data_IF_660669300425
#
_entry.id   IF_660669300425
#
_cell.length_a   1.000
_cell.length_b   1.000
_cell.length_c   1.000
_cell.angle_alpha   90.00
_cell.angle_beta   90.00
_cell.angle_gamma   90.00
#
_symmetry.space_group_name_H-M   'P 1'
#
loop_
_entity.id
_entity.type
_entity.pdbx_description
1 polymer ?
#
# COMPACT_ATOMS: atom_id res chain seq x y z
N UNK A 1 11.63 7.94 -25.59
CA UNK A 1 11.05 7.41 -24.47
C UNK A 1 9.73 6.75 -25.33
N UNK A 2 9.25 5.77 -25.58
CA UNK A 2 8.23 5.30 -26.60
C UNK A 2 7.37 4.66 -25.29
N UNK A 3 6.44 4.77 -25.15
CA UNK A 3 5.65 4.35 -23.86
C UNK A 3 4.58 3.28 -25.06
N UNK A 4 5.16 2.13 -23.90
CA UNK A 4 4.39 0.79 -24.92
C UNK A 4 3.32 0.48 -24.00
N UNK A 5 1.92 0.17 -25.03
CA UNK A 5 0.85 0.04 -23.70
C UNK A 5 0.94 -1.07 -23.63
N UNK A 6 0.53 -1.07 -22.26
CA UNK A 6 0.34 -1.93 -20.91
C UNK A 6 -1.34 -2.46 -21.40
N UNK A 7 -0.84 -4.15 -22.46
CA UNK A 7 -1.61 -5.11 -22.63
C UNK A 7 -2.45 -5.17 -21.72
N UNK A 8 -1.98 -5.44 -20.39
CA UNK A 8 -2.26 -6.36 -19.14
C UNK A 8 -4.15 -5.44 -18.74
N UNK A 9 -4.86 -6.44 -18.29
CA UNK A 9 -6.26 -6.44 -17.71
C UNK A 9 -6.01 -5.59 -16.45
N UNK A 10 -5.31 -6.43 -15.17
CA UNK A 10 -5.41 -5.86 -14.11
C UNK A 10 -4.26 -4.33 -14.25
N UNK A 11 -4.79 -3.61 -13.23
CA UNK A 11 -4.64 -2.08 -12.77
C UNK A 11 -3.24 -2.62 -12.69
N UNK A 12 -2.51 -3.55 -11.69
CA UNK A 12 -1.38 -3.75 -11.39
C UNK A 12 -0.23 -3.97 -11.83
N UNK A 13 -0.72 -4.12 -13.57
CA UNK A 13 -0.23 -5.56 -14.34
C UNK A 13 -0.06 -6.77 -13.91
N UNK A 14 0.75 -7.52 -14.53
CA UNK A 14 0.93 -8.85 -14.19
C UNK A 14 2.15 -9.83 -13.49
N UNK A 15 2.54 -8.08 -12.75
CA UNK A 15 3.48 -8.77 -11.39
C UNK A 15 2.91 -9.48 -10.81
N UNK A 16 4.18 -10.47 -9.85
CA UNK A 16 3.73 -11.10 -9.30
C UNK A 16 3.61 -10.52 -7.27
N UNK A 17 2.82 -11.14 -6.27
CA UNK A 17 2.26 -10.30 -5.12
C UNK A 17 4.12 -10.10 -4.13
N UNK A 18 5.44 -11.26 -4.64
CA UNK A 18 6.30 -10.71 -4.36
C UNK A 18 7.23 -9.87 -4.90
N UNK A 19 7.11 -10.05 -6.73
CA UNK A 19 7.92 -8.57 -6.74
C UNK A 19 6.81 -7.16 -6.10
N UNK A 20 5.67 -7.44 -6.36
CA UNK A 20 4.93 -5.71 -5.55
C UNK A 20 5.77 -5.54 -4.00
N UNK A 21 5.43 -6.62 -3.36
CA UNK A 21 6.33 -6.41 -2.08
C UNK A 21 7.92 -6.01 -2.18
N UNK A 22 8.57 -6.55 -3.43
CA UNK A 22 9.84 -6.30 -3.34
C UNK A 22 10.02 -4.64 -3.88
N UNK A 23 9.36 -4.26 -4.77
CA UNK A 23 8.93 -2.99 -5.18
C UNK A 23 8.61 -1.66 -4.51
N UNK A 24 7.79 -2.14 -3.45
CA UNK A 24 7.50 -1.36 -2.18
C UNK A 24 8.29 -1.52 -1.12
N UNK A 25 9.13 -2.24 -1.09
CA UNK A 25 10.25 -1.99 -0.51
C UNK A 25 11.45 -1.39 -0.56
N UNK A 26 11.58 -1.00 -2.03
CA UNK A 26 13.25 -0.58 -2.98
C UNK A 26 12.45 0.85 -2.71
N UNK A 27 11.42 1.34 -3.14
CA UNK A 27 10.66 2.91 -2.91
C UNK A 27 10.71 3.16 -1.58
N UNK A 28 10.68 2.42 -0.02
CA UNK A 28 10.49 3.08 0.90
C UNK A 28 11.75 3.18 1.06
N UNK A 29 13.25 2.31 0.71
CA UNK A 29 14.31 2.44 0.82
C UNK A 29 14.56 3.91 0.30
N UNK A 30 14.69 4.08 -0.90
CA UNK A 30 14.72 5.29 -1.76
C UNK A 30 14.31 6.30 -1.10
N UNK A 31 13.13 6.90 -0.49
CA UNK A 31 12.46 7.76 -0.34
C UNK A 31 13.47 7.97 1.68
N UNK A 32 13.27 7.06 1.77
CA UNK A 32 13.83 6.77 3.23
C UNK A 32 15.32 7.67 2.89
N UNK A 33 16.08 7.59 2.00
CA UNK A 33 17.51 7.90 1.58
C UNK A 33 17.20 9.12 1.39
N UNK A 34 16.27 9.61 0.14
CA UNK A 34 15.95 10.93 -0.32
C UNK A 34 16.00 11.79 1.15
N UNK A 35 14.96 11.64 2.02
CA UNK A 35 14.20 12.30 3.39
C UNK A 35 15.39 12.47 4.64
N UNK A 36 16.69 11.25 4.34
CA UNK A 36 17.00 11.24 5.09
C UNK A 36 16.72 11.08 6.78
N UNK A 37 15.56 10.20 6.14
CA UNK A 37 14.64 9.82 7.69
C UNK A 37 14.55 8.07 7.30
N UNK A 38 15.44 7.27 8.20
CA UNK A 38 15.24 5.74 8.42
C UNK A 38 13.87 5.43 9.04
N UNK A 39 12.78 5.85 9.56
CA UNK A 39 11.89 5.39 9.82
C UNK A 39 10.95 5.15 8.83
N UNK A 40 10.78 6.06 7.90
CA UNK A 40 10.04 5.05 6.53
C UNK A 40 10.00 4.06 5.99
N UNK A 41 11.71 3.24 6.59
CA UNK A 41 11.44 1.73 6.25
C UNK A 41 10.48 0.99 7.09
N UNK A 42 9.76 1.40 8.09
CA UNK A 42 9.19 0.64 8.82
C UNK A 42 7.55 0.59 8.00
N UNK A 43 7.24 1.43 7.50
CA UNK A 43 5.96 1.60 7.01
C UNK A 43 5.47 0.52 6.10
N UNK A 44 4.62 -0.35 7.02
CA UNK A 44 4.06 -1.58 5.06
C UNK A 44 3.20 -1.58 4.95
N UNK A 45 2.07 -2.33 4.00
CA UNK A 45 1.17 -2.45 3.84
C UNK A 45 0.18 -2.89 4.79
N UNK A 46 0.43 -3.41 6.13
CA UNK A 46 -0.48 -3.54 7.35
C UNK A 46 -0.67 -2.41 7.70
N UNK A 47 1.09 -1.77 8.17
CA UNK A 47 0.64 -0.10 8.64
C UNK A 47 -0.12 0.58 8.09
N UNK A 48 -0.73 0.84 6.15
CA UNK A 48 -0.93 1.54 5.59
C UNK A 48 -3.16 1.11 5.99
N UNK A 49 -2.50 -0.83 6.00
CA UNK A 49 -4.35 -0.61 6.76
C UNK A 49 -4.43 -0.38 7.46
N UNK A 50 -3.84 -0.63 8.59
CA UNK A 50 -4.29 -0.36 10.11
C UNK A 50 -4.59 1.42 10.40
N UNK A 51 -3.42 2.09 9.40
CA UNK A 51 -3.56 3.29 9.33
C UNK A 51 -5.47 4.07 8.54
N UNK A 52 -5.80 3.56 7.90
CA UNK A 52 -6.74 3.36 7.03
C UNK A 52 -8.01 3.18 7.89
N UNK A 53 -8.22 1.53 8.71
CA UNK A 53 -9.05 1.37 9.50
C UNK A 53 -9.06 2.35 10.83
N UNK A 54 -8.17 2.95 11.59
CA UNK A 54 -8.44 3.95 12.55
C UNK A 54 -9.09 5.08 11.78
N UNK A 55 -8.52 5.63 10.86
CA UNK A 55 -9.03 6.93 10.19
C UNK A 55 -10.61 6.69 9.72
N UNK A 56 -10.59 5.57 9.19
CA UNK A 56 -12.16 5.00 8.59
C UNK A 56 -13.09 4.82 10.00
N UNK A 57 -13.01 4.49 11.13
CA UNK A 57 -13.57 4.14 12.56
C UNK A 57 -13.71 5.59 12.92
N UNK A 58 -12.38 6.53 13.00
CA UNK A 58 -12.87 7.79 13.67
C UNK A 58 -13.27 8.53 12.75
N UNK A 59 -13.68 8.35 11.34
CA UNK A 59 -14.66 8.82 10.70
C UNK A 59 -16.06 8.74 10.92
N UNK A 60 -16.47 7.60 10.96
CA UNK A 60 -18.06 6.82 11.09
C UNK A 60 -18.29 6.45 12.47
N UNK A 61 -17.32 6.05 13.30
CA UNK A 61 -17.47 5.34 14.65
C UNK A 61 -18.49 4.02 14.34
N UNK A 62 -18.15 3.65 13.19
CA UNK A 62 -19.16 2.56 13.08
C UNK A 62 -17.78 1.24 12.71
N UNK A 63 -17.90 0.32 13.56
CA UNK A 63 -17.13 -0.71 13.78
C UNK A 63 -17.26 -1.58 12.47
N UNK A 64 -18.22 -2.31 12.23
CA UNK A 64 -18.85 -3.06 10.98
C UNK A 64 -19.03 -2.63 9.85
N UNK A 65 -18.91 -1.24 9.72
CA UNK A 65 -18.71 -0.53 8.52
C UNK A 65 -16.93 -0.98 8.19
N UNK A 66 -16.47 -0.59 9.36
CA UNK A 66 -14.43 -0.98 9.14
C UNK A 66 -14.29 -2.24 8.83
N UNK A 67 -15.40 -3.36 9.58
CA UNK A 67 -14.95 -4.92 8.92
C UNK A 67 -15.48 -4.96 7.91
N UNK A 68 -16.22 -4.62 7.29
CA UNK A 68 -16.86 -4.79 5.75
C UNK A 68 -15.66 -4.05 4.71
N UNK A 69 -15.02 -2.74 4.92
CA UNK A 69 -14.30 -1.84 4.26
C UNK A 69 -12.87 -3.11 4.06
N UNK A 70 -12.78 -3.74 5.93
CA UNK A 70 -11.56 -4.31 5.40
C UNK A 70 -11.46 -5.82 4.71
N UNK A 71 -12.94 -6.51 4.68
CA UNK A 71 -13.07 -7.45 4.18
C UNK A 71 -13.02 -8.94 4.60
N UNK A 72 -12.78 -8.47 6.32
CA UNK A 72 -12.84 -9.51 7.17
C UNK A 72 -14.02 -10.09 7.72
N UNK A 73 -13.71 -11.35 7.11
CA UNK A 73 -14.92 -12.82 6.91
C UNK A 73 -15.21 -13.01 8.42
#
# INVERSE_FOLDING_TARGET
>A
MVRVPNNSEKVFGDATKQTRSHLFKTQRERVAKKLNNPRLKRITFHTIRHWKATAEYHKTKDIIHVQQLLGHK
#
